data_IF_522196157976
#
_entry.id   IF_522196157976
#
_cell.length_a   1.000
_cell.length_b   1.000
_cell.length_c   1.000
_cell.angle_alpha   90.00
_cell.angle_beta   90.00
_cell.angle_gamma   90.00
#
_symmetry.space_group_name_H-M   'P 1'
#
loop_
_entity.id
_entity.type
_entity.pdbx_description
1 polymer ?
#
# COMPACT_ATOMS: atom_id res chain seq x y z
N UNK A 1 46.46 -53.15 -2.47
CA UNK A 1 45.97 -52.07 -1.85
C UNK A 1 45.44 -50.89 -3.12
N UNK A 2 44.17 -50.76 -2.88
CA UNK A 2 43.56 -49.61 -3.97
C UNK A 2 42.63 -49.27 -3.19
N UNK A 3 42.55 -48.29 -2.02
CA UNK A 3 41.34 -48.01 -1.14
C UNK A 3 41.53 -46.31 -1.54
N UNK A 4 42.27 -45.98 -2.32
CA UNK A 4 42.51 -43.95 -2.44
C UNK A 4 41.86 -43.72 -3.65
N UNK A 5 41.18 -44.04 -4.36
CA UNK A 5 40.60 -43.40 -5.36
C UNK A 5 39.04 -42.82 -4.82
N UNK A 6 38.53 -43.51 -3.84
CA UNK A 6 36.89 -42.60 -3.77
C UNK A 6 37.19 -41.53 -2.97
N UNK A 7 37.57 -41.61 -2.27
CA UNK A 7 38.30 -39.92 -1.71
C UNK A 7 37.90 -38.59 -2.14
N UNK A 8 39.11 -38.64 -3.68
CA UNK A 8 38.92 -37.53 -4.11
C UNK A 8 37.73 -37.41 -5.08
N UNK A 9 36.97 -38.52 -5.60
CA UNK A 9 35.72 -38.21 -5.77
C UNK A 9 34.39 -37.65 -4.80
N UNK A 10 34.62 -37.85 -3.88
CA UNK A 10 33.47 -37.23 -2.72
C UNK A 10 33.96 -36.00 -2.37
N UNK A 11 35.50 -35.43 -2.54
CA UNK A 11 35.41 -34.12 -2.38
C UNK A 11 35.20 -32.96 -3.37
N UNK A 12 35.13 -33.24 -4.51
CA UNK A 12 34.69 -32.93 -6.08
C UNK A 12 33.25 -32.26 -6.15
N UNK A 13 32.42 -33.41 -5.13
CA UNK A 13 30.85 -32.92 -5.39
C UNK A 13 30.22 -32.10 -3.87
N UNK A 14 31.34 -31.85 -3.06
CA UNK A 14 30.89 -30.65 -1.84
C UNK A 14 31.14 -29.57 -2.68
N UNK A 15 32.11 -29.21 -3.60
CA UNK A 15 32.50 -27.94 -3.98
C UNK A 15 31.56 -27.24 -5.07
N UNK A 16 30.83 -28.00 -5.53
CA UNK A 16 29.74 -27.72 -6.66
C UNK A 16 28.33 -27.98 -6.01
N UNK A 17 28.10 -27.67 -4.83
CA UNK A 17 26.91 -27.68 -4.35
C UNK A 17 27.25 -26.19 -3.97
N UNK A 18 28.08 -24.85 -3.91
CA UNK A 18 28.07 -23.60 -3.89
C UNK A 18 28.16 -23.10 -4.74
N UNK A 19 27.24 -22.67 -5.90
CA UNK A 19 26.76 -21.71 -6.85
C UNK A 19 25.22 -22.12 -6.81
N UNK A 20 24.78 -20.32 -6.31
CA UNK A 20 23.61 -19.54 -6.76
C UNK A 20 22.56 -20.05 -5.96
N UNK A 21 22.71 -19.36 -4.29
CA UNK A 21 21.70 -19.06 -4.05
C UNK A 21 21.83 -17.54 -4.66
N UNK A 22 20.69 -17.60 -6.08
CA UNK A 22 20.08 -16.52 -6.57
C UNK A 22 19.00 -16.48 -5.83
N UNK A 23 19.11 -15.42 -5.21
CA UNK A 23 18.02 -14.31 -4.72
C UNK A 23 16.85 -14.34 -5.67
N UNK A 24 15.63 -15.17 -5.12
CA UNK A 24 14.67 -15.47 -5.80
C UNK A 24 14.16 -13.85 -6.73
N UNK A 25 14.15 -14.00 -7.77
CA UNK A 25 13.87 -12.63 -8.44
C UNK A 25 12.71 -11.84 -8.00
N UNK A 26 13.56 -10.98 -7.03
CA UNK A 26 12.93 -9.67 -6.85
C UNK A 26 11.60 -9.57 -7.53
N UNK A 27 10.67 -9.82 -7.84
CA UNK A 27 9.39 -9.17 -9.15
C UNK A 27 9.37 -7.96 -8.66
N UNK A 28 10.39 -6.74 -9.61
CA UNK A 28 10.45 -5.62 -9.18
C UNK A 28 9.39 -4.88 -10.30
N UNK A 29 8.26 -5.79 -10.72
CA UNK A 29 7.06 -4.80 -11.37
C UNK A 29 6.83 -4.01 -10.95
N UNK A 30 6.96 -2.67 -11.96
CA UNK A 30 6.32 -1.19 -11.41
C UNK A 30 4.87 -0.84 -12.26
N UNK A 31 4.71 -2.07 -13.42
CA UNK A 31 3.51 -2.22 -14.16
C UNK A 31 2.00 -2.62 -13.46
N UNK A 32 1.01 -2.44 -12.33
CA UNK A 32 0.40 -2.30 -11.61
C UNK A 32 -1.06 -1.76 -12.04
N UNK A 33 -2.19 -2.59 -12.58
CA UNK A 33 -3.29 -1.64 -12.97
C UNK A 33 -3.87 -1.74 -11.44
N UNK A 34 -4.38 -0.03 -10.81
CA UNK A 34 -5.28 -0.26 -9.51
C UNK A 34 -6.34 -0.13 -9.92
N UNK A 35 -7.43 -0.32 -9.35
CA UNK A 35 -8.53 0.59 -9.39
C UNK A 35 -8.80 1.93 -8.67
N UNK A 36 -9.39 2.60 -9.47
CA UNK A 36 -9.48 4.01 -8.94
C UNK A 36 -10.96 4.14 -8.83
N UNK A 37 -11.91 5.02 -7.44
CA UNK A 37 -12.85 5.39 -7.19
C UNK A 37 -13.74 6.07 -8.56
N UNK A 38 -14.45 6.17 -8.33
CA UNK A 38 -15.63 6.47 -9.44
C UNK A 38 -16.65 8.11 -8.98
N UNK A 39 -17.05 7.44 -7.72
CA UNK A 39 -18.16 8.34 -6.40
C UNK A 39 -17.23 9.10 -5.31
N UNK A 40 -17.46 9.84 -5.54
CA UNK A 40 -16.74 10.85 -4.24
C UNK A 40 -17.85 11.37 -3.39
N UNK A 41 -17.61 11.71 -1.95
CA UNK A 41 -18.55 12.55 -0.97
C UNK A 41 -18.38 13.74 -1.30
N UNK A 42 -17.53 14.24 -2.22
CA UNK A 42 -17.60 16.14 -2.86
C UNK A 42 -17.76 16.03 -3.84
N UNK A 43 -17.69 17.22 -4.79
CA UNK A 43 -17.47 17.10 -6.45
C UNK A 43 -15.62 17.14 -6.54
N UNK A 44 -15.24 16.97 -7.18
CA UNK A 44 -13.66 16.29 -7.42
C UNK A 44 -13.88 17.30 -9.12
N UNK A 45 -12.94 18.14 -9.10
CA UNK A 45 -12.51 19.06 -10.08
C UNK A 45 -10.84 19.14 -10.39
N UNK A 46 -10.25 18.92 -10.02
CA UNK A 46 -8.97 18.22 -10.05
C UNK A 46 -7.97 16.61 -9.82
N UNK A 47 -7.57 16.21 -10.46
CA UNK A 47 -7.20 14.71 -10.34
C UNK A 47 -5.50 14.68 -10.70
N UNK A 48 -4.71 14.29 -10.27
CA UNK A 48 -3.62 14.19 -10.23
C UNK A 48 -2.82 13.10 -9.56
N UNK A 49 -1.96 11.91 -10.25
CA UNK A 49 -1.12 11.02 -9.95
C UNK A 49 -0.12 11.22 -9.31
N UNK A 50 0.64 10.78 -8.61
CA UNK A 50 2.36 10.97 -8.44
C UNK A 50 2.77 9.77 -8.28
N UNK A 51 3.78 9.26 -8.34
CA UNK A 51 5.16 7.90 -8.06
C UNK A 51 5.38 8.51 -7.18
N UNK A 52 5.93 8.10 -6.30
CA UNK A 52 6.69 8.25 -5.49
C UNK A 52 7.45 7.28 -5.31
N UNK A 53 8.77 7.19 -5.36
CA UNK A 53 9.39 6.01 -5.47
C UNK A 53 11.06 6.73 -4.66
N UNK A 54 10.79 6.62 -3.27
CA UNK A 54 12.11 6.78 -2.45
C UNK A 54 13.11 5.94 -2.45
N UNK A 55 13.09 4.53 -2.80
CA UNK A 55 14.15 3.69 -3.21
C UNK A 55 13.62 2.36 -3.57
N UNK A 56 13.48 2.10 -5.34
CA UNK A 56 12.30 1.16 -5.73
C UNK A 56 12.88 -0.01 -4.90
N UNK A 57 13.79 -0.41 -4.26
CA UNK A 57 13.82 -1.88 -3.61
C UNK A 57 13.66 -2.29 -2.17
N UNK A 58 12.86 -0.58 -1.94
CA UNK A 58 12.57 -0.47 -0.25
C UNK A 58 10.91 -0.32 -0.27
N UNK A 59 10.88 0.76 -0.93
CA UNK A 59 9.24 1.19 -1.15
C UNK A 59 8.79 1.81 -2.32
N UNK A 60 7.86 1.30 -3.03
CA UNK A 60 6.95 1.94 -4.00
C UNK A 60 5.42 2.45 -3.36
N UNK A 61 5.27 3.51 -3.36
CA UNK A 61 4.02 4.19 -3.68
C UNK A 61 3.45 4.95 -4.62
N UNK A 62 1.89 4.72 -4.76
CA UNK A 62 1.32 5.36 -6.12
C UNK A 62 0.31 6.34 -5.13
N UNK A 63 0.41 7.42 -5.06
CA UNK A 63 -0.66 8.15 -4.85
C UNK A 63 -1.45 9.17 -5.55
N UNK A 64 -2.81 9.09 -5.45
CA UNK A 64 -4.06 9.45 -6.52
C UNK A 64 -4.77 10.47 -5.78
N UNK A 65 -4.63 11.81 -6.34
CA UNK A 65 -5.28 13.03 -5.48
C UNK A 65 -6.61 12.91 -6.17
N UNK A 66 -7.61 13.54 -5.57
CA UNK A 66 -8.72 13.61 -5.45
C UNK A 66 -9.08 14.90 -4.89
N UNK A 67 -9.59 16.20 -5.71
CA UNK A 67 -9.26 17.22 -4.71
C UNK A 67 -10.45 18.35 -5.83
N UNK A 68 -11.30 18.88 -4.86
CA UNK A 68 -12.01 20.04 -4.97
C UNK A 68 -11.17 21.11 -4.96
N UNK A 69 -11.00 22.31 -6.04
CA UNK A 69 -9.74 23.42 -5.40
C UNK A 69 -10.95 24.83 -4.67
N UNK A 70 -12.24 24.62 -4.87
CA UNK A 70 -13.28 25.99 -4.52
C UNK A 70 -12.72 25.75 -2.79
N UNK A 71 -13.78 24.31 -2.16
CA UNK A 71 -13.51 23.65 -1.10
C UNK A 71 -12.57 23.23 -0.57
N UNK A 72 -11.14 23.23 -0.63
CA UNK A 72 -9.60 22.51 -0.65
C UNK A 72 -9.89 21.02 0.13
N UNK A 73 -11.38 20.70 -0.11
CA UNK A 73 -11.38 19.07 0.23
C UNK A 73 -10.67 17.98 -1.01
N UNK A 74 -9.77 17.46 -0.13
CA UNK A 74 -8.59 16.07 -0.79
C UNK A 74 -8.34 14.97 -0.40
N UNK A 75 -9.02 14.01 -1.21
CA UNK A 75 -8.43 12.28 -0.80
C UNK A 75 -7.75 12.43 -1.63
N UNK A 76 -6.95 11.59 -0.83
CA UNK A 76 -5.82 10.59 -1.60
C UNK A 76 -6.17 9.27 -1.87
N UNK A 77 -5.65 8.28 -2.44
CA UNK A 77 -5.69 7.26 -2.15
C UNK A 77 -4.08 6.98 -2.51
N UNK A 78 -3.75 6.30 -1.39
CA UNK A 78 -2.22 5.94 -1.36
C UNK A 78 -2.10 4.45 -1.13
N UNK A 79 -1.25 3.74 -2.57
CA UNK A 79 -0.91 2.35 -2.48
C UNK A 79 0.56 2.08 -2.21
N UNK A 80 0.89 1.74 -1.22
CA UNK A 80 2.13 1.18 -0.44
C UNK A 80 2.60 0.15 -0.56
N UNK A 81 3.81 -0.27 -1.50
CA UNK A 81 3.99 -1.74 -1.02
C UNK A 81 5.82 -1.61 -0.48
N UNK A 82 5.93 -1.87 0.58
CA UNK A 82 7.17 -2.21 1.36
C UNK A 82 8.20 -3.85 0.42
N UNK A 83 9.25 -3.49 -0.11
CA UNK A 83 9.67 -4.63 -0.77
C UNK A 83 10.14 -5.62 -0.10
N UNK A 84 11.08 -5.27 1.11
CA UNK A 84 11.90 -6.11 2.17
C UNK A 84 11.15 -6.72 3.51
N UNK A 85 10.49 -5.96 3.83
CA UNK A 85 9.40 -5.84 5.24
C UNK A 85 8.16 -5.28 4.92
N UNK A 86 6.81 -5.46 4.80
CA UNK A 86 5.79 -5.60 4.69
C UNK A 86 4.91 -5.03 5.84
N UNK A 87 5.08 -3.26 5.21
CA UNK A 87 4.30 -2.68 6.41
C UNK A 87 3.10 -2.79 6.81
N UNK A 88 2.76 -3.32 8.20
CA UNK A 88 1.76 -3.81 8.88
C UNK A 88 0.76 -2.75 9.62
N UNK A 89 -0.66 -2.54 9.34
CA UNK A 89 -1.52 -1.27 9.86
C UNK A 89 -1.37 -1.58 10.90
N UNK A 90 -1.10 -0.77 11.84
CA UNK A 90 -1.26 -0.25 13.37
C UNK A 90 -2.83 -0.30 13.66
N UNK A 91 -2.87 -1.39 14.03
CA UNK A 91 -4.27 -1.41 14.89
C UNK A 91 -4.41 -0.07 15.95
N UNK A 92 -3.77 0.06 16.77
CA UNK A 92 -3.96 1.09 18.11
C UNK A 92 -4.42 2.53 17.58
N UNK A 93 -5.58 2.36 18.20
CA UNK A 93 -6.45 3.71 18.12
C UNK A 93 -7.19 4.06 17.08
N UNK A 94 -7.26 2.71 15.93
CA UNK A 94 -8.15 2.66 15.06
C UNK A 94 -9.73 1.93 14.79
N UNK A 95 -10.82 1.69 14.33
CA UNK A 95 -11.73 1.09 14.51
C UNK A 95 -11.99 -0.31 13.28
N UNK A 96 -11.78 -0.87 13.99
CA UNK A 96 -12.30 -1.87 12.94
C UNK A 96 -13.68 -2.20 11.93
N UNK A 97 -13.32 -2.08 10.43
CA UNK A 97 -14.32 -2.20 9.57
C UNK A 97 -14.13 -3.35 8.85
N UNK A 98 -15.00 -4.30 8.37
CA UNK A 98 -14.85 -5.38 7.03
C UNK A 98 -15.37 -4.74 5.93
N UNK A 99 -14.93 -5.00 4.94
CA UNK A 99 -15.19 -4.30 3.91
C UNK A 99 -15.95 -5.43 3.10
N UNK A 100 -16.91 -4.69 1.61
CA UNK A 100 -17.64 -5.81 0.98
C UNK A 100 -17.15 -7.18 0.58
N UNK A 101 -16.08 -7.26 0.44
CA UNK A 101 -15.24 -8.49 0.04
C UNK A 101 -14.75 -9.46 0.91
N UNK A 102 -15.35 -9.32 2.49
CA UNK A 102 -14.78 -9.96 3.42
C UNK A 102 -13.34 -9.16 3.76
N UNK A 103 -12.64 -8.39 3.47
CA UNK A 103 -11.09 -7.80 4.07
C UNK A 103 -11.24 -7.13 5.31
N UNK A 104 -10.23 -6.95 6.13
CA UNK A 104 -10.30 -6.02 7.22
C UNK A 104 -9.69 -4.65 6.90
N UNK A 105 -10.50 -4.03 7.61
CA UNK A 105 -9.79 -2.45 7.47
C UNK A 105 -9.80 -1.54 8.75
N UNK A 106 -9.56 -0.24 8.39
CA UNK A 106 -9.03 0.00 10.39
C UNK A 106 -8.76 1.49 9.62
N UNK A 107 -10.19 2.26 10.30
CA UNK A 107 -10.39 3.67 10.31
C UNK A 107 -10.11 4.82 11.48
N UNK A 108 -9.48 5.42 10.87
CA UNK A 108 -8.89 6.51 11.64
C UNK A 108 -9.15 8.11 11.40
N UNK A 109 -9.44 8.93 12.79
CA UNK A 109 -9.82 9.93 12.57
C UNK A 109 -8.94 11.05 13.55
N UNK A 110 -8.52 11.95 13.13
CA UNK A 110 -8.08 13.25 14.09
C UNK A 110 -8.62 14.30 13.43
N UNK A 111 -7.79 15.76 14.98
CA UNK A 111 -9.01 16.86 14.15
C UNK A 111 -9.12 17.41 12.49
N UNK A 112 -7.88 17.16 11.66
CA UNK A 112 -7.39 17.62 11.12
C UNK A 112 -7.68 16.26 9.68
N UNK A 113 -7.99 15.08 9.58
CA UNK A 113 -7.89 14.40 8.74
C UNK A 113 -8.85 13.14 9.18
N UNK A 114 -9.37 12.70 8.54
CA UNK A 114 -9.67 11.18 8.45
C UNK A 114 -9.03 9.98 6.87
N UNK A 115 -8.44 9.02 7.78
CA UNK A 115 -8.13 7.79 6.75
C UNK A 115 -9.16 6.45 7.27
N UNK A 116 -8.44 5.92 6.30
CA UNK A 116 -8.90 3.76 6.02
C UNK A 116 -8.14 3.40 5.83
N UNK A 117 -7.32 2.46 6.12
CA UNK A 117 -6.47 1.53 5.79
C UNK A 117 -6.47 -0.07 5.61
N UNK A 118 -6.16 -0.88 4.56
CA UNK A 118 -6.52 -1.75 4.38
C UNK A 118 -5.69 -2.82 3.41
N UNK A 119 -5.10 -4.07 3.41
CA UNK A 119 -4.32 -4.53 2.66
C UNK A 119 -5.38 -4.85 1.03
N UNK A 120 -4.85 -4.26 0.19
CA UNK A 120 -5.09 -4.58 -1.56
C UNK A 120 -4.87 -5.51 -1.95
N UNK A 121 -4.64 -5.42 -3.19
CA UNK A 121 -4.17 -6.60 -4.09
C UNK A 121 -2.78 -6.36 -4.24
N UNK A 122 -2.29 -8.04 -4.47
CA UNK A 122 -0.59 -7.66 -4.10
C UNK A 122 0.21 -7.79 -3.68
N UNK A 123 -0.53 -7.54 -2.53
CA UNK A 123 0.79 -7.52 -0.79
C UNK A 123 0.44 -5.62 -1.11
N UNK A 124 -0.32 -4.84 -1.52
CA UNK A 124 0.34 -3.44 -1.49
C UNK A 124 -0.99 -3.05 -0.34
N UNK A 125 -0.23 -2.15 1.13
CA UNK A 125 -1.14 -1.40 2.26
C UNK A 125 -1.35 -0.63 1.31
N UNK A 126 -3.38 -0.37 1.11
CA UNK A 126 -3.74 0.62 0.59
C UNK A 126 -4.40 1.50 1.87
N UNK A 127 -4.30 3.22 1.39
CA UNK A 127 -5.16 3.75 2.89
C UNK A 127 -5.44 5.10 1.63
N UNK A 128 -7.18 5.57 2.10
CA UNK A 128 -7.52 6.79 1.88
C UNK A 128 -7.38 7.91 2.88
N UNK A 129 -7.14 8.57 2.52
CA UNK A 129 -6.89 9.79 3.32
C UNK A 129 -6.76 11.06 3.27
N UNK A 130 -8.31 11.90 3.94
CA UNK A 130 -9.59 12.76 3.51
C UNK A 130 -8.81 14.11 4.62
N UNK A 131 -8.52 15.59 3.93
CA UNK A 131 -8.22 16.16 4.76
C UNK A 131 -8.55 17.56 3.74
N UNK A 132 -8.60 18.61 4.23
CA UNK A 132 -8.87 20.12 3.94
C UNK A 132 -7.69 20.87 4.49
N UNK A 133 -7.62 21.86 2.96
CA UNK A 133 -6.14 23.15 3.02
C UNK A 133 -5.22 22.45 3.15
N UNK A 134 -4.78 21.24 2.75
CA UNK A 134 -3.64 20.82 3.30
C UNK A 134 -3.16 20.39 4.48
N UNK A 135 -4.17 20.27 5.60
CA UNK A 135 -3.89 19.56 7.02
C UNK A 135 -4.07 20.88 7.77
N UNK A 136 -3.83 21.68 7.28
CA UNK A 136 -3.57 23.24 8.12
C UNK A 136 -5.17 23.28 9.45
N UNK A 137 -6.33 23.26 8.45
CA UNK A 137 -7.54 23.49 8.97
C UNK A 137 -8.28 22.31 9.67
N UNK A 138 -8.79 22.38 10.71
CA UNK A 138 -9.69 21.08 11.52
C UNK A 138 -11.01 21.17 10.27
N UNK A 139 -11.36 19.74 10.28
CA UNK A 139 -12.49 19.30 9.38
C UNK A 139 -13.25 19.69 9.80
N UNK A 140 -14.00 19.87 10.59
CA UNK A 140 -15.48 20.89 11.41
C UNK A 140 -16.65 19.93 10.54
N UNK A 141 -17.69 21.16 10.16
CA UNK A 141 -18.49 20.90 8.79
C UNK A 141 -18.28 20.47 7.65
N UNK A 142 -16.70 20.57 7.39
CA UNK A 142 -16.26 19.28 6.15
C UNK A 142 -16.24 18.09 6.48
N UNK A 143 -16.20 17.38 7.87
CA UNK A 143 -16.24 16.48 8.59
C UNK A 143 -17.08 15.15 7.46
N UNK A 144 -16.24 14.33 6.65
CA UNK A 144 -17.12 13.33 6.10
C UNK A 144 -17.70 12.09 6.77
N UNK A 145 -19.05 11.61 6.74
CA UNK A 145 -19.37 10.15 7.22
C UNK A 145 -18.40 9.27 7.24
N UNK A 146 -18.13 8.45 8.21
CA UNK A 146 -17.21 7.44 8.23
C UNK A 146 -17.61 6.41 7.30
N UNK A 147 -18.78 6.19 6.55
CA UNK A 147 -19.07 5.37 5.56
C UNK A 147 -19.26 5.49 4.12
N UNK A 148 -18.26 7.34 3.88
CA UNK A 148 -18.11 7.85 2.94
C UNK A 148 -16.78 7.21 2.38
N UNK A 149 -15.89 7.24 3.62
CA UNK A 149 -14.25 6.40 3.51
C UNK A 149 -14.19 4.88 2.95
N UNK A 150 -15.40 4.33 3.69
CA UNK A 150 -15.82 3.21 3.44
C UNK A 150 -15.89 2.43 2.58
N UNK A 151 -17.12 3.47 1.85
CA UNK A 151 -17.81 3.26 0.19
C UNK A 151 -16.30 3.73 -0.42
N UNK A 152 -15.70 4.42 -0.34
CA UNK A 152 -14.77 4.43 -1.26
C UNK A 152 -13.63 3.57 -1.54
N UNK A 153 -13.15 2.57 -0.31
CA UNK A 153 -12.11 1.31 -0.10
C UNK A 153 -13.20 0.30 -0.58
N UNK A 154 -14.42 0.55 -0.45
CA UNK A 154 -15.29 -0.86 -1.34
C UNK A 154 -15.10 -0.93 -2.94
N UNK A 155 -15.24 0.65 -3.44
CA UNK A 155 -15.39 0.88 -4.53
C UNK A 155 -14.11 0.07 -5.49
N UNK A 156 -12.88 0.24 -4.63
CA UNK A 156 -11.32 -0.22 -5.21
C UNK A 156 -10.94 -1.89 -4.71
N UNK A 157 -11.22 -2.47 -4.79
CA UNK A 157 -11.47 -4.01 -3.78
C UNK A 157 -11.07 -4.81 -4.89
#
# INVERSE_FOLDING_TARGET
MRRTSYYVLLILIILISGCSGGNPDRNLTMNYDFAEPFRFPFEVNEVRTEVEMDDPYALQQYVFHYKNKQTTQEIKLILSKVIDDPENISEVGKSPFTLKNGKQAYYEEDENSQSIWWESKDGFLARFVYYINGYLDPLGDYKLNDSDLIDLANQVQ
#
